data_IF_215191874939
#
_entry.id   IF_215191874939
#
_cell.length_a   1.000
_cell.length_b   1.000
_cell.length_c   1.000
_cell.angle_alpha   90.00
_cell.angle_beta   90.00
_cell.angle_gamma   90.00
#
_symmetry.space_group_name_H-M   'P 1'
#
loop_
_entity.id
_entity.type
_entity.pdbx_description
1 polymer ?
#
# COMPACT_ATOMS: atom_id res chain seq x y z
N UNK A 1 43.47 70.84 46.80
CA UNK A 1 41.58 70.86 46.29
C UNK A 1 42.02 71.00 45.09
N UNK A 2 41.30 69.66 44.51
CA UNK A 2 41.15 69.13 43.54
C UNK A 2 40.04 67.88 43.61
N UNK A 3 38.82 68.28 42.90
CA UNK A 3 37.38 67.75 43.02
C UNK A 3 37.61 66.82 41.04
N UNK A 4 37.60 65.43 41.82
CA UNK A 4 37.36 64.35 40.66
C UNK A 4 36.15 64.50 40.09
N UNK A 5 36.31 64.32 38.89
CA UNK A 5 34.61 64.43 38.23
C UNK A 5 34.49 62.77 37.27
N UNK A 6 33.76 62.30 38.06
CA UNK A 6 33.12 60.58 37.65
C UNK A 6 32.68 60.84 36.19
N UNK A 7 32.73 60.03 34.78
CA UNK A 7 32.44 60.29 34.06
C UNK A 7 31.59 59.13 34.41
N UNK A 8 30.30 58.89 34.25
CA UNK A 8 29.67 57.49 33.59
C UNK A 8 29.18 57.29 31.84
N UNK A 9 29.86 56.14 32.15
CA UNK A 9 29.83 55.45 30.71
C UNK A 9 28.83 54.70 30.33
N UNK A 10 28.10 54.92 29.91
CA UNK A 10 26.48 54.35 29.50
C UNK A 10 26.49 53.18 28.48
N UNK A 11 26.51 51.95 28.61
CA UNK A 11 26.82 51.15 27.88
C UNK A 11 25.92 50.33 27.21
N UNK A 12 25.60 50.73 25.96
CA UNK A 12 24.00 50.48 25.15
C UNK A 12 24.29 48.91 24.68
N UNK A 13 23.52 48.37 25.15
CA UNK A 13 23.18 46.92 24.81
C UNK A 13 22.33 47.07 23.65
N UNK A 14 23.36 46.35 22.90
CA UNK A 14 22.37 46.34 21.38
C UNK A 14 21.64 44.88 22.01
N UNK A 15 20.77 44.78 21.86
CA UNK A 15 19.90 43.67 21.40
C UNK A 15 19.86 42.76 20.24
N UNK A 16 20.66 41.44 20.16
CA UNK A 16 21.32 41.30 19.06
C UNK A 16 19.96 39.84 18.91
N UNK A 17 19.01 40.67 17.95
CA UNK A 17 17.59 40.19 17.32
C UNK A 17 18.88 38.69 16.68
N UNK A 18 17.99 37.51 17.16
CA UNK A 18 18.32 36.27 16.44
C UNK A 18 17.74 36.24 15.48
N UNK A 19 18.36 35.83 13.98
CA UNK A 19 18.00 35.45 13.10
C UNK A 19 16.75 34.32 13.04
N UNK A 20 15.51 34.57 12.50
CA UNK A 20 14.40 34.02 12.38
C UNK A 20 15.33 32.79 11.48
N UNK A 21 15.05 31.33 12.48
CA UNK A 21 15.52 30.22 11.57
C UNK A 21 14.68 29.92 10.28
N UNK A 22 15.55 29.96 9.06
CA UNK A 22 15.08 29.80 7.81
C UNK A 22 14.20 28.03 7.94
N UNK A 23 12.87 28.10 8.06
CA UNK A 23 12.31 26.76 7.89
C UNK A 23 12.81 26.15 6.20
N UNK A 24 14.25 25.36 6.98
CA UNK A 24 14.27 24.28 5.49
C UNK A 24 12.50 23.95 5.13
N UNK A 25 12.88 23.63 3.72
CA UNK A 25 12.01 22.78 3.29
C UNK A 25 12.03 21.29 3.88
N UNK A 26 10.65 20.44 4.24
CA UNK A 26 10.83 19.31 4.60
C UNK A 26 11.28 18.36 3.93
N UNK A 27 12.17 17.46 4.60
CA UNK A 27 13.16 16.71 3.95
C UNK A 27 12.28 15.65 3.43
N UNK A 28 12.68 15.41 2.07
CA UNK A 28 11.69 14.24 1.01
C UNK A 28 11.87 12.89 1.36
N UNK A 29 11.28 11.54 2.12
CA UNK A 29 11.72 10.61 2.25
C UNK A 29 11.12 9.68 1.02
N UNK A 30 11.84 8.78 0.51
CA UNK A 30 12.03 8.27 -0.28
C UNK A 30 10.71 7.02 -0.37
N UNK A 31 9.42 6.97 -0.92
CA UNK A 31 8.88 5.86 -0.56
C UNK A 31 8.48 4.78 -1.79
N UNK A 32 8.77 3.73 -2.03
CA UNK A 32 8.60 2.58 -3.12
C UNK A 32 7.23 2.13 -3.07
N UNK A 33 6.71 2.49 -4.30
CA UNK A 33 5.79 1.94 -4.73
C UNK A 33 5.63 1.45 -6.36
N UNK A 34 4.54 -0.13 -6.31
CA UNK A 34 4.40 -0.44 -7.74
C UNK A 34 4.05 0.40 -9.18
N UNK A 35 4.24 0.84 -9.79
CA UNK A 35 4.45 1.69 -11.22
C UNK A 35 3.13 2.26 -11.69
N UNK A 36 2.25 0.77 -11.97
CA UNK A 36 0.71 1.34 -12.14
C UNK A 36 -0.02 1.44 -10.87
N UNK A 37 0.06 1.70 -9.54
CA UNK A 37 -0.09 2.40 -8.43
C UNK A 37 0.44 3.36 -8.43
N UNK A 38 1.30 4.00 -8.70
CA UNK A 38 1.40 5.14 -9.13
C UNK A 38 0.53 6.13 -9.74
N UNK A 39 0.68 5.48 -10.89
CA UNK A 39 -0.15 5.76 -12.35
C UNK A 39 -1.96 6.30 -11.73
N UNK A 40 -2.11 4.67 -10.91
CA UNK A 40 -3.24 4.91 -10.82
C UNK A 40 -4.02 6.12 -9.30
N UNK A 41 -2.61 6.15 -8.60
CA UNK A 41 -2.90 7.35 -7.12
C UNK A 41 -2.91 8.62 -7.97
N UNK A 42 -2.15 8.88 -9.11
CA UNK A 42 -2.06 10.63 -9.44
C UNK A 42 -3.54 10.45 -9.85
N UNK A 43 -3.96 9.98 -10.96
CA UNK A 43 -5.11 9.89 -11.65
C UNK A 43 -6.53 10.21 -10.51
N UNK A 44 -6.16 9.07 -9.59
CA UNK A 44 -7.63 9.52 -8.25
C UNK A 44 -7.43 10.64 -7.94
N UNK A 45 -6.46 11.24 -7.18
CA UNK A 45 -5.89 12.27 -6.90
C UNK A 45 -6.70 13.87 -7.34
N UNK A 46 -6.16 13.97 -8.84
CA UNK A 46 -6.39 14.28 -9.95
C UNK A 46 -6.10 15.86 -9.25
N UNK A 47 -4.87 15.86 -8.88
CA UNK A 47 -4.44 16.93 -8.23
C UNK A 47 -4.71 17.60 -6.64
N UNK A 48 -5.56 16.83 -5.84
CA UNK A 48 -6.14 16.80 -4.63
C UNK A 48 -4.65 16.32 -3.72
N UNK A 49 -4.83 17.14 -3.16
CA UNK A 49 -3.88 17.11 -1.50
C UNK A 49 -4.04 15.21 -1.15
N UNK A 50 -3.24 14.27 -0.78
CA UNK A 50 -3.64 12.64 0.13
C UNK A 50 -4.55 13.47 1.35
N UNK A 51 -4.35 14.25 1.81
CA UNK A 51 -4.61 14.07 2.95
C UNK A 51 -5.92 15.12 2.95
N UNK A 52 -6.46 15.98 2.43
CA UNK A 52 -7.85 16.06 2.06
C UNK A 52 -8.90 14.87 1.15
N UNK A 53 -8.43 13.68 0.89
CA UNK A 53 -9.35 12.18 0.90
C UNK A 53 -10.06 12.22 1.71
N UNK A 54 -11.25 12.08 1.79
CA UNK A 54 -12.34 11.70 2.44
C UNK A 54 -13.19 10.90 1.86
N UNK A 55 -12.99 10.39 0.80
CA UNK A 55 -13.83 9.25 -0.42
C UNK A 55 -12.51 8.45 -0.30
N UNK A 56 -12.71 7.28 -0.68
CA UNK A 56 -12.11 6.85 -1.59
C UNK A 56 -12.57 5.23 -2.70
N UNK A 57 -13.82 5.82 -2.97
CA UNK A 57 -14.16 5.23 -3.73
C UNK A 57 -14.01 6.05 -5.53
N UNK A 58 -14.54 5.28 -6.31
CA UNK A 58 -15.03 5.75 -7.62
C UNK A 58 -13.67 5.74 -8.73
N UNK A 59 -13.22 6.69 -9.50
CA UNK A 59 -12.53 6.00 -10.77
C UNK A 59 -11.26 6.12 -10.60
N UNK A 60 -10.13 5.15 -10.72
CA UNK A 60 -9.01 4.18 -10.35
C UNK A 60 -9.06 4.26 -8.34
N UNK A 61 -10.22 4.43 -7.62
CA UNK A 61 -10.12 3.51 -6.60
C UNK A 61 -9.99 2.35 -6.75
N UNK A 62 -8.73 1.81 -5.91
CA UNK A 62 -8.36 0.40 -5.37
C UNK A 62 -8.15 0.30 -4.23
N UNK A 63 -7.51 -0.78 -3.48
CA UNK A 63 -6.74 -1.23 -2.36
C UNK A 63 -5.49 0.00 -2.09
N UNK A 64 -4.46 -0.48 -2.72
CA UNK A 64 -3.22 -0.14 -3.17
C UNK A 64 -2.95 1.60 -3.14
N UNK A 65 -4.21 2.06 -3.76
CA UNK A 65 -4.29 3.54 -4.00
C UNK A 65 -4.40 4.14 -2.63
N UNK A 66 -5.31 3.32 -2.16
CA UNK A 66 -5.93 3.63 -0.59
C UNK A 66 -4.84 3.56 0.05
N UNK A 67 -3.97 2.50 0.27
CA UNK A 67 -2.83 2.37 1.12
C UNK A 67 -2.07 3.60 0.54
N UNK A 68 -1.82 4.17 -0.27
CA UNK A 68 -0.80 5.71 -0.80
C UNK A 68 -1.57 6.61 -0.36
N UNK A 69 -2.73 6.61 -0.07
CA UNK A 69 -2.99 7.75 0.51
C UNK A 69 -3.34 8.04 2.00
N UNK A 70 -3.19 6.41 2.49
CA UNK A 70 -3.11 6.39 3.73
C UNK A 70 -1.96 6.64 4.32
N UNK A 71 -0.98 6.11 4.05
CA UNK A 71 0.17 6.48 4.77
C UNK A 71 0.47 7.96 4.60
N UNK A 72 0.15 9.19 3.50
CA UNK A 72 0.17 10.32 3.85
C UNK A 72 -0.53 10.76 5.26
N UNK A 73 -2.00 10.40 5.19
CA UNK A 73 -2.78 10.91 6.19
C UNK A 73 -2.63 10.72 7.73
N UNK A 74 -1.59 9.04 7.28
CA UNK A 74 -1.07 8.72 9.11
C UNK A 74 -0.06 9.44 9.38
N UNK A 75 0.94 10.11 8.47
CA UNK A 75 2.10 11.03 8.69
C UNK A 75 1.50 12.25 8.57
N UNK A 76 0.48 12.97 8.36
CA UNK A 76 0.10 13.95 9.15
C UNK A 76 -0.60 13.65 10.07
N UNK A 77 -1.24 12.86 10.55
CA UNK A 77 -1.71 13.16 11.75
C UNK A 77 -0.62 12.53 12.78
N UNK A 78 0.08 12.25 12.59
CA UNK A 78 1.56 12.01 14.01
C UNK A 78 2.86 13.19 13.76
N UNK A 79 2.10 14.66 12.78
CA UNK A 79 2.50 15.94 12.75
C UNK A 79 4.02 15.51 11.97
N UNK A 80 4.20 14.89 11.32
CA UNK A 80 5.81 14.21 10.70
C UNK A 80 6.07 15.17 9.89
N UNK A 81 7.24 15.67 9.84
CA UNK A 81 7.86 16.63 9.36
C UNK A 81 8.02 16.38 7.63
N UNK A 82 8.13 15.89 7.01
CA UNK A 82 9.05 15.12 6.17
C UNK A 82 7.42 14.61 5.31
N UNK A 83 7.93 15.22 4.18
CA UNK A 83 7.10 14.51 2.95
C UNK A 83 7.84 13.49 2.50
N UNK A 84 6.56 12.38 1.59
CA UNK A 84 7.03 11.59 0.99
C UNK A 84 7.44 11.47 -0.38
N UNK A 85 8.94 11.19 -1.14
CA UNK A 85 8.76 10.87 -2.58
C UNK A 85 8.26 9.71 -2.78
N UNK A 86 7.55 9.48 -3.57
CA UNK A 86 6.79 7.97 -3.99
C UNK A 86 7.89 7.89 -5.52
N UNK A 87 8.97 7.12 -5.65
CA UNK A 87 9.11 6.04 -5.95
C UNK A 87 8.85 5.16 -6.55
N UNK A 88 8.72 5.04 -7.98
CA UNK A 88 7.77 3.70 -8.70
C UNK A 88 8.99 3.03 -8.86
N UNK A 89 8.44 1.43 -8.93
CA UNK A 89 9.13 0.43 -9.67
C UNK A 89 8.69 -0.87 -10.09
N UNK A 90 8.78 -1.56 -11.46
CA UNK A 90 7.95 -2.47 -12.56
C UNK A 90 7.54 -3.62 -11.58
N UNK A 91 8.40 -4.01 -10.97
CA UNK A 91 8.02 -5.45 -9.96
C UNK A 91 8.38 -5.23 -8.39
N UNK A 92 7.50 -5.87 -7.66
CA UNK A 92 7.15 -6.20 -6.37
C UNK A 92 8.89 -6.63 -6.18
N UNK A 93 9.70 -7.75 -7.00
CA UNK A 93 10.99 -8.23 -6.81
C UNK A 93 11.84 -7.05 -6.47
N UNK A 94 11.63 -6.22 -7.07
CA UNK A 94 12.81 -5.09 -7.48
C UNK A 94 12.30 -4.28 -6.20
N UNK A 95 11.29 -3.52 -5.72
CA UNK A 95 10.71 -2.89 -4.98
C UNK A 95 11.43 -3.26 -3.26
N UNK A 96 11.20 -4.44 -3.33
CA UNK A 96 11.73 -5.52 -2.00
C UNK A 96 13.36 -5.55 -1.47
N UNK A 97 13.93 -5.63 -3.17
CA UNK A 97 15.10 -5.58 -3.34
C UNK A 97 15.64 -4.20 -2.79
N UNK A 98 15.12 -3.12 -3.33
CA UNK A 98 15.80 -1.26 -2.77
C UNK A 98 15.44 -1.48 -1.71
N UNK A 99 14.09 -1.60 -1.02
CA UNK A 99 13.99 -1.49 0.39
C UNK A 99 15.08 -2.12 1.17
N UNK A 100 15.20 -3.65 1.09
CA UNK A 100 16.22 -4.15 2.05
C UNK A 100 17.54 -3.57 1.31
N UNK A 101 18.02 -2.97 0.74
CA UNK A 101 19.61 -2.13 0.48
C UNK A 101 19.20 -0.76 0.90
N UNK A 102 18.02 -0.33 1.72
CA UNK A 102 18.14 0.81 2.19
C UNK A 102 17.86 1.95 0.80
N UNK A 103 17.83 1.98 -0.32
CA UNK A 103 17.51 2.96 -0.89
C UNK A 103 16.26 4.12 -1.13
N UNK A 104 15.38 3.20 -0.01
CA UNK A 104 14.29 3.75 0.75
C UNK A 104 13.70 3.86 1.58
N UNK A 105 13.11 4.55 2.78
CA UNK A 105 12.84 4.32 3.97
C UNK A 105 11.56 3.66 4.15
N UNK A 106 10.87 3.45 3.40
CA UNK A 106 9.47 2.50 3.29
C UNK A 106 8.46 1.99 1.82
N UNK A 107 7.62 1.28 2.35
CA UNK A 107 6.72 0.58 1.03
C UNK A 107 5.80 2.20 1.08
N UNK A 108 5.17 2.29 0.20
CA UNK A 108 3.81 3.17 0.23
C UNK A 108 2.71 2.53 0.44
N UNK A 109 2.92 0.94 -0.47
CA UNK A 109 1.94 0.13 -0.30
C UNK A 109 2.61 -0.53 0.73
N UNK A 110 0.69 -2.08 1.13
CA UNK A 110 1.22 -2.99 2.40
C UNK A 110 1.61 -4.09 1.78
N UNK A 111 2.25 -4.78 2.48
CA UNK A 111 2.49 -6.30 2.17
C UNK A 111 1.83 -7.01 3.10
N UNK A 112 1.80 -8.17 3.05
CA UNK A 112 1.50 -9.61 3.95
C UNK A 112 2.72 -9.84 4.52
N UNK A 113 2.55 -9.60 6.16
CA UNK A 113 4.35 -9.89 6.96
C UNK A 113 4.43 -11.68 6.53
N UNK A 114 3.85 -12.35 6.01
CA UNK A 114 4.32 -13.91 5.74
C UNK A 114 4.74 -14.00 4.37
N UNK A 115 5.00 -12.15 3.19
CA UNK A 115 5.56 -12.21 2.38
C UNK A 115 7.04 -11.95 2.52
N UNK A 116 7.54 -12.35 3.89
CA UNK A 116 9.26 -12.18 4.19
C UNK A 116 9.30 -13.21 5.22
N UNK A 117 10.56 -13.39 5.21
CA UNK A 117 11.08 -14.18 6.31
C UNK A 117 11.34 -14.28 7.51
N UNK A 118 10.83 -14.99 9.36
CA UNK A 118 10.22 -14.23 10.29
C UNK A 118 11.21 -13.61 10.44
N UNK A 119 12.31 -14.00 10.04
CA UNK A 119 13.50 -13.01 11.15
C UNK A 119 14.30 -12.58 9.77
N UNK A 120 13.78 -11.39 9.14
CA UNK A 120 14.32 -10.60 8.12
C UNK A 120 15.32 -9.16 8.85
N UNK A 121 16.34 -9.96 8.85
CA UNK A 121 17.14 -8.16 9.42
C UNK A 121 17.58 -7.22 8.48
N UNK A 122 17.24 -5.84 9.03
CA UNK A 122 16.76 -4.93 8.19
C UNK A 122 15.78 -4.11 8.05
N UNK A 123 14.42 -5.02 7.58
CA UNK A 123 13.10 -4.68 7.79
C UNK A 123 12.10 -4.12 9.00
N UNK A 124 11.59 -3.02 9.04
CA UNK A 124 10.70 -3.42 9.99
C UNK A 124 9.48 -2.91 9.88
N UNK A 125 8.39 -3.37 10.57
CA UNK A 125 6.88 -3.74 10.14
C UNK A 125 6.02 -2.84 10.70
N UNK A 126 5.35 -1.36 9.76
CA UNK A 126 4.42 -0.91 11.01
C UNK A 126 3.22 -1.69 12.06
N UNK A 127 2.61 -1.12 11.88
CA UNK A 127 1.34 -1.65 12.94
C UNK A 127 0.15 -2.46 11.56
N UNK A 128 -0.40 -3.21 11.76
CA UNK A 128 -1.14 -4.19 10.82
C UNK A 128 -2.64 -3.05 10.40
N UNK A 129 -2.61 -3.00 9.06
CA UNK A 129 -3.79 -2.16 8.54
C UNK A 129 -4.73 -3.41 8.33
N UNK A 130 -4.28 -4.52 8.02
CA UNK A 130 -5.15 -5.48 8.20
C UNK A 130 -4.87 -6.65 8.71
N UNK A 131 -5.80 -6.92 10.01
CA UNK A 131 -5.45 -8.23 10.82
C UNK A 131 -5.57 -9.36 10.12
N UNK A 132 -5.43 -10.48 10.75
CA UNK A 132 -5.45 -12.11 10.37
C UNK A 132 -7.24 -12.13 10.24
N UNK A 133 -7.70 -13.09 9.18
CA UNK A 133 -8.91 -13.18 8.95
C UNK A 133 -9.84 -12.00 8.24
N UNK A 134 -9.26 -11.21 8.47
CA UNK A 134 -10.21 -9.99 8.05
C UNK A 134 -10.50 -10.15 6.43
N UNK A 135 -9.21 -10.27 5.92
CA UNK A 135 -9.20 -10.40 4.44
C UNK A 135 -9.47 -11.45 3.30
N UNK A 136 -10.60 -11.25 2.61
CA UNK A 136 -10.45 -12.38 1.49
C UNK A 136 -11.01 -11.54 0.11
N UNK A 137 -10.02 -12.87 -0.93
CA UNK A 137 -9.57 -12.35 -2.07
C UNK A 137 -10.84 -13.25 -3.28
N UNK A 138 -11.19 -12.44 -4.36
CA UNK A 138 -11.99 -13.14 -5.37
C UNK A 138 -11.04 -13.67 -6.13
N UNK A 139 -11.66 -14.45 -7.13
CA UNK A 139 -11.46 -15.09 -8.29
C UNK A 139 -11.62 -14.90 -9.37
N UNK A 140 -10.77 -14.00 -10.54
CA UNK A 140 -11.47 -13.24 -11.42
C UNK A 140 -10.81 -13.53 -12.74
N UNK A 141 -11.92 -13.49 -13.55
CA UNK A 141 -12.17 -14.41 -15.29
C UNK A 141 -12.59 -13.21 -15.95
N UNK A 142 -12.43 -13.61 -17.25
CA UNK A 142 -13.02 -12.38 -18.31
C UNK A 142 -14.45 -13.17 -18.55
N UNK A 143 -15.56 -12.42 -18.84
CA UNK A 143 -16.81 -12.46 -19.06
C UNK A 143 -17.17 -13.75 -19.96
N UNK A 144 -16.57 -14.18 -20.82
CA UNK A 144 -16.46 -14.75 -21.75
C UNK A 144 -15.86 -16.25 -21.44
N UNK A 145 -15.46 -16.38 -20.27
CA UNK A 145 -14.79 -17.73 -20.14
C UNK A 145 -16.32 -18.51 -19.28
N UNK A 146 -17.08 -19.32 -19.77
CA UNK A 146 -17.55 -20.18 -19.28
C UNK A 146 -17.66 -21.15 -18.11
N UNK A 147 -16.87 -21.64 -18.65
CA UNK A 147 -16.24 -22.38 -17.40
C UNK A 147 -15.64 -22.15 -15.66
N UNK A 148 -14.93 -20.94 -15.98
CA UNK A 148 -14.72 -20.24 -14.68
C UNK A 148 -15.54 -19.82 -14.27
N UNK A 149 -16.60 -19.08 -14.92
CA UNK A 149 -17.92 -18.37 -14.02
C UNK A 149 -19.09 -19.38 -13.78
N UNK A 150 -18.86 -21.26 -14.00
CA UNK A 150 -19.54 -21.83 -13.72
C UNK A 150 -19.16 -22.58 -12.53
N UNK A 151 -18.01 -22.47 -12.25
CA UNK A 151 -17.37 -23.15 -11.14
C UNK A 151 -18.31 -22.73 -9.50
N UNK A 152 -18.20 -23.67 -8.39
CA UNK A 152 -18.90 -23.22 -7.45
C UNK A 152 -17.87 -24.69 -6.33
N UNK A 153 -17.10 -24.97 -6.67
CA UNK A 153 -16.44 -25.56 -5.68
C UNK A 153 -14.80 -25.54 -5.79
N UNK A 154 -14.05 -26.40 -4.78
CA UNK A 154 -12.56 -26.23 -4.71
C UNK A 154 -12.20 -27.23 -5.79
N UNK A 155 -13.41 -28.30 -6.05
CA UNK A 155 -13.13 -29.21 -7.57
C UNK A 155 -12.91 -28.81 -8.78
N UNK A 156 -13.98 -27.75 -8.63
CA UNK A 156 -13.97 -27.33 -9.98
C UNK A 156 -12.82 -26.06 -10.40
N UNK A 157 -12.36 -25.66 -9.38
CA UNK A 157 -10.86 -24.75 -9.52
C UNK A 157 -9.87 -25.89 -9.76
N UNK A 158 -9.84 -26.77 -9.42
CA UNK A 158 -8.93 -27.96 -9.77
C UNK A 158 -8.46 -27.88 -11.08
N UNK A 159 -9.23 -28.20 -11.94
CA UNK A 159 -9.81 -28.17 -13.55
C UNK A 159 -9.10 -26.54 -14.12
N UNK A 160 -9.33 -25.75 -13.18
CA UNK A 160 -8.90 -24.25 -13.82
C UNK A 160 -7.39 -24.30 -13.99
N UNK A 161 -6.85 -22.95 -15.03
CA UNK A 161 -5.24 -22.60 -14.72
C UNK A 161 -5.73 -21.55 -14.40
N UNK A 162 -4.54 -21.41 -13.45
CA UNK A 162 -4.68 -20.25 -12.25
C UNK A 162 -3.47 -19.69 -12.52
N UNK A 163 -3.36 -18.03 -12.21
CA UNK A 163 -2.59 -17.14 -12.10
C UNK A 163 -1.69 -16.72 -11.15
N UNK A 164 -1.03 -16.34 -10.77
CA UNK A 164 -0.65 -15.64 -9.42
C UNK A 164 1.00 -15.09 -9.64
N UNK A 165 1.90 -15.06 -8.71
CA UNK A 165 2.96 -14.29 -8.35
C UNK A 165 3.51 -15.16 -7.05
N UNK A 166 5.02 -15.82 -7.68
CA UNK A 166 5.63 -16.32 -6.45
C UNK A 166 5.79 -15.15 -5.29
N UNK A 167 6.39 -13.89 -6.01
CA UNK A 167 6.81 -13.31 -5.02
C UNK A 167 5.30 -12.41 -3.76
N UNK A 168 4.33 -12.81 -4.35
CA UNK A 168 3.07 -12.75 -3.20
C UNK A 168 3.17 -14.18 -2.59
N UNK A 169 3.67 -13.94 -1.93
CA UNK A 169 4.30 -15.68 -0.51
C UNK A 169 2.69 -16.06 0.22
N UNK A 170 1.98 -15.02 0.15
CA UNK A 170 0.73 -15.73 0.75
C UNK A 170 -0.27 -16.02 -0.08
N UNK A 171 0.04 -15.02 -1.06
CA UNK A 171 -1.36 -15.60 -2.33
C UNK A 171 -0.82 -17.22 -2.93
N UNK A 172 -0.03 -16.77 -3.17
CA UNK A 172 0.97 -18.16 -3.48
C UNK A 172 0.80 -19.80 -2.89
N UNK A 173 1.10 -19.52 -1.56
CA UNK A 173 0.87 -21.16 -1.07
C UNK A 173 0.04 -20.86 0.04
N UNK A 174 -1.12 -19.91 0.12
CA UNK A 174 -2.87 -20.17 -0.01
C UNK A 174 -3.17 -21.25 -1.07
N UNK A 175 -2.81 -20.69 -2.04
CA UNK A 175 -3.80 -21.49 -3.26
C UNK A 175 -2.91 -23.22 -3.68
N UNK A 176 -1.24 -22.86 -2.99
CA UNK A 176 -0.83 -24.79 -3.03
C UNK A 176 -1.64 -25.41 -2.00
N UNK A 177 -1.93 -24.76 -0.46
CA UNK A 177 -2.62 -25.53 0.46
C UNK A 177 -3.87 -25.73 0.39
N UNK A 178 -4.75 -25.09 -0.93
CA UNK A 178 -5.75 -25.74 -1.54
C UNK A 178 -5.86 -26.86 -2.47
N UNK A 179 -4.97 -27.06 -2.57
CA UNK A 179 -4.33 -28.48 -3.71
C UNK A 179 -4.29 -27.89 -4.88
N UNK A 180 -4.26 -26.40 -4.96
CA UNK A 180 -4.47 -25.88 -6.83
C UNK A 180 -2.51 -25.74 -7.29
N UNK A 181 -1.94 -26.65 -6.97
CA UNK A 181 -0.51 -26.17 -7.60
C UNK A 181 -0.63 -27.01 -8.99
N UNK A 182 -1.31 -27.52 -9.37
CA UNK A 182 -1.11 -28.54 -10.68
C UNK A 182 -0.90 -27.81 -11.80
N UNK A 183 -1.77 -26.98 -11.12
CA UNK A 183 -2.11 -25.95 -12.78
C UNK A 183 -2.11 -24.49 -12.27
N UNK A 184 -1.31 -24.17 -11.50
CA UNK A 184 -0.79 -22.81 -11.11
C UNK A 184 0.44 -22.24 -11.66
N UNK A 185 -0.23 -21.22 -12.53
CA UNK A 185 1.03 -20.31 -12.94
C UNK A 185 1.97 -19.16 -12.76
N UNK A 186 3.00 -19.19 -12.64
CA UNK A 186 3.96 -17.83 -12.10
C UNK A 186 3.81 -17.05 -13.28
N UNK A 187 3.31 -15.68 -12.62
CA UNK A 187 3.39 -14.40 -13.74
C UNK A 187 4.23 -13.28 -12.75
N UNK A 188 5.37 -12.96 -12.96
CA UNK A 188 5.71 -11.73 -12.32
C UNK A 188 5.56 -10.75 -12.30
N UNK A 189 4.58 -9.86 -13.56
CA UNK A 189 3.70 -8.68 -14.13
C UNK A 189 2.78 -9.11 -13.94
N UNK A 190 2.33 -8.13 -12.85
CA UNK A 190 0.72 -8.02 -13.17
C UNK A 190 0.14 -7.42 -14.14
N UNK A 191 0.37 -6.30 -15.04
CA UNK A 191 -0.33 -6.26 -15.92
C UNK A 191 -0.38 -7.58 -17.32
N UNK A 192 0.51 -8.47 -17.47
CA UNK A 192 0.59 -9.33 -17.90
C UNK A 192 -0.58 -10.49 -17.85
N UNK A 193 -1.28 -10.48 -16.72
CA UNK A 193 -2.24 -12.00 -16.40
C UNK A 193 -3.43 -11.35 -16.59
N UNK A 194 -3.99 -10.40 -16.95
CA UNK A 194 -5.29 -9.89 -17.81
C UNK A 194 -5.62 -10.59 -19.32
N UNK A 195 -3.98 -9.94 -19.65
CA UNK A 195 -3.85 -10.37 -20.73
C UNK A 195 -3.97 -12.08 -21.45
N UNK A 196 -3.37 -12.75 -20.46
CA UNK A 196 -3.03 -14.52 -20.62
C UNK A 196 -4.51 -14.79 -20.02
N UNK A 197 -5.30 -14.11 -19.53
CA UNK A 197 -6.70 -14.72 -19.38
C UNK A 197 -7.63 -14.09 -20.89
N UNK A 198 -7.08 -13.14 -21.13
CA UNK A 198 -8.25 -12.54 -22.38
C UNK A 198 -7.74 -13.59 -23.92
N UNK A 199 -6.86 -13.82 -23.63
CA UNK A 199 -6.17 -15.15 -24.72
C UNK A 199 -6.52 -16.00 -24.59
N UNK A 200 -6.85 -16.56 -23.69
CA UNK A 200 -7.69 -17.78 -22.87
C UNK A 200 -6.19 -18.84 -22.85
N UNK A 201 -4.82 -18.22 -22.20
CA UNK A 201 -3.92 -19.24 -21.94
C UNK A 201 -3.95 -19.11 -20.60
N UNK A 202 -4.71 -18.57 -19.69
CA UNK A 202 -5.38 -19.10 -18.06
C UNK A 202 -6.86 -18.93 -17.94
N UNK A 203 -7.40 -19.69 -17.02
CA UNK A 203 -8.69 -18.89 -16.78
C UNK A 203 -8.98 -18.19 -15.63
N UNK A 204 -8.26 -18.22 -14.50
CA UNK A 204 -8.32 -17.46 -13.32
C UNK A 204 -7.69 -16.32 -12.89
N UNK A 205 -7.78 -15.28 -12.38
CA UNK A 205 -6.51 -14.69 -11.43
C UNK A 205 -7.10 -14.57 -9.63
N UNK A 206 -6.36 -14.43 -9.16
CA UNK A 206 -6.83 -14.12 -7.46
C UNK A 206 -6.51 -12.70 -7.21
N UNK A 207 -7.43 -11.70 -6.89
CA UNK A 207 -7.48 -10.55 -7.06
C UNK A 207 -8.18 -9.88 -5.97
N UNK A 208 -7.85 -8.52 -5.29
CA UNK A 208 -8.72 -8.04 -4.54
C UNK A 208 -10.13 -7.94 -4.84
N UNK A 209 -11.36 -7.73 -4.25
CA UNK A 209 -12.46 -7.52 -4.72
C UNK A 209 -12.79 -5.93 -5.06
N UNK A 210 -13.44 -5.65 -6.13
CA UNK A 210 -13.00 -4.31 -6.48
C UNK A 210 -14.43 -3.49 -5.67
N UNK A 211 -14.07 -2.09 -5.62
CA UNK A 211 -15.64 -1.29 -5.41
C UNK A 211 -16.66 -1.07 -6.74
N UNK A 212 -17.42 -0.78 -6.45
CA UNK A 212 -18.71 -0.69 -7.58
C UNK A 212 -19.37 -1.89 -7.35
N UNK A 213 -20.90 -1.71 -8.26
CA UNK A 213 -21.03 -2.60 -9.00
C UNK A 213 -21.05 -4.18 -9.77
N UNK A 214 -21.41 -4.93 -9.17
CA UNK A 214 -20.53 -6.10 -9.59
C UNK A 214 -19.08 -6.43 -9.55
N UNK A 215 -18.55 -5.35 -8.29
CA UNK A 215 -17.34 -5.75 -8.01
C UNK A 215 -15.95 -6.00 -9.38
N UNK A 216 -16.33 -5.31 -10.93
CA UNK A 216 -15.50 -5.46 -12.21
C UNK A 216 -14.14 -5.05 -11.84
N UNK A 217 -13.04 -5.85 -12.10
CA UNK A 217 -11.66 -5.57 -12.30
C UNK A 217 -11.53 -5.06 -13.93
N UNK A 218 -11.20 -3.62 -14.01
CA UNK A 218 -10.71 -2.82 -14.99
C UNK A 218 -9.06 -2.78 -15.39
N UNK A 219 -8.37 -3.49 -16.37
CA UNK A 219 -7.06 -3.37 -16.25
C UNK A 219 -6.28 -3.31 -17.95
N UNK A 220 -6.13 -1.98 -18.00
CA UNK A 220 -5.44 -1.65 -19.44
C UNK A 220 -6.60 -2.15 -20.69
N UNK A 221 -7.81 -1.22 -20.51
CA UNK A 221 -9.22 -1.64 -21.77
C UNK A 221 -9.98 -3.41 -21.52
N UNK A 222 -9.09 -4.42 -20.51
CA UNK A 222 -9.61 -5.49 -20.01
C UNK A 222 -10.47 -5.71 -19.14
N UNK A 223 -11.26 -6.12 -19.40
CA UNK A 223 -12.61 -6.66 -18.26
C UNK A 223 -12.81 -7.84 -17.60
N UNK A 224 -12.12 -7.92 -16.32
CA UNK A 224 -12.81 -9.32 -15.38
C UNK A 224 -13.69 -9.38 -14.70
N UNK A 225 -14.74 -9.77 -13.91
CA UNK A 225 -15.52 -10.07 -13.57
C UNK A 225 -14.91 -11.32 -12.24
N UNK A 226 -15.72 -11.16 -10.97
CA UNK A 226 -15.13 -12.15 -10.03
C UNK A 226 -16.04 -13.82 -10.41
N UNK A 227 -15.78 -14.95 -10.27
CA UNK A 227 -16.37 -15.95 -9.98
C UNK A 227 -17.64 -15.98 -8.98
N UNK A 228 -18.93 -16.29 -9.54
CA UNK A 228 -20.15 -15.82 -8.63
C UNK A 228 -19.43 -17.06 -7.43
N UNK A 229 -20.24 -16.39 -6.03
CA UNK A 229 -20.32 -17.30 -5.03
C UNK A 229 -19.04 -18.43 -4.26
N UNK A 230 -17.81 -17.82 -4.45
CA UNK A 230 -16.16 -18.01 -4.74
C UNK A 230 -15.50 -16.75 -3.99
N UNK A 231 -14.56 -17.17 -2.73
CA UNK A 231 -13.86 -16.57 -2.19
C UNK A 231 -13.02 -17.36 -1.77
N UNK A 232 -11.78 -16.67 -1.68
CA UNK A 232 -10.64 -17.35 -0.83
C UNK A 232 -10.29 -16.45 0.19
N UNK A 233 -10.30 -16.55 1.40
CA UNK A 233 -9.61 -16.68 2.44
C UNK A 233 -8.58 -16.19 2.54
N UNK A 234 -7.55 -15.04 3.08
CA UNK A 234 -6.17 -15.05 3.14
C UNK A 234 -5.79 -14.84 4.38
N UNK A 235 -5.30 -15.71 5.03
CA UNK A 235 -4.55 -15.36 6.97
C UNK A 235 -3.35 -14.70 6.82
N UNK A 236 -2.73 -13.77 7.65
CA UNK A 236 -1.71 -12.86 8.28
C UNK A 236 -2.01 -11.69 8.26
N UNK A 237 -1.69 -10.91 8.39
CA UNK A 237 -1.29 -9.20 8.59
C UNK A 237 -0.75 -8.27 7.63
N UNK A 238 -0.99 -7.62 7.30
CA UNK A 238 -0.61 -6.77 6.11
C UNK A 238 -0.06 -5.10 6.86
N UNK A 239 1.24 -5.24 6.32
CA UNK A 239 1.98 -3.61 7.24
C UNK A 239 2.44 -2.84 6.19
N UNK A 240 2.95 -1.68 6.26
CA UNK A 240 4.22 -0.85 5.13
C UNK A 240 5.34 -1.72 6.23
N UNK A 241 6.03 -1.53 4.77
CA UNK A 241 7.49 -2.22 5.17
C UNK A 241 8.88 -1.24 5.26
N UNK A 242 9.29 -0.87 6.44
CA UNK A 242 10.37 0.21 6.59
C UNK A 242 11.57 -0.78 6.46
N UNK A 243 12.76 0.06 5.82
CA UNK A 243 14.18 -0.36 5.95
C UNK A 243 15.15 0.43 6.65
N UNK A 244 15.14 -0.77 7.86
CA UNK A 244 16.08 -0.47 9.06
C UNK A 244 17.37 0.38 8.75
N UNK A 245 17.99 0.37 7.62
CA UNK A 245 19.14 0.56 7.18
C UNK A 245 18.65 2.20 6.56
N UNK A 246 17.73 2.67 6.53
CA UNK A 246 17.84 4.14 6.15
C UNK A 246 17.81 4.84 7.30
N UNK A 247 18.28 5.99 7.18
CA UNK A 247 18.38 6.77 8.67
C UNK A 247 16.84 7.23 8.85
N UNK A 248 16.41 7.16 8.66
CA UNK A 248 15.08 7.98 8.72
C UNK A 248 13.97 7.13 9.52
N UNK A 249 14.30 5.86 9.52
CA UNK A 249 13.49 4.89 10.19
C UNK A 249 13.01 4.87 11.52
N UNK A 250 14.13 4.92 11.93
CA UNK A 250 13.93 5.22 13.63
C UNK A 250 13.10 6.69 13.85
N UNK A 251 13.07 7.69 13.26
CA UNK A 251 11.52 8.26 13.13
C UNK A 251 10.25 8.23 12.68
N UNK A 252 10.87 7.93 11.66
CA UNK A 252 9.62 7.50 10.52
C UNK A 252 8.55 6.17 11.50
N UNK A 253 8.92 4.94 11.87
CA UNK A 253 8.58 4.11 12.57
C UNK A 253 7.35 4.13 13.76
N UNK A 254 7.86 5.27 14.38
CA UNK A 254 6.59 5.07 15.32
C UNK A 254 5.70 6.37 14.83
N UNK A 255 5.90 7.69 13.87
CA UNK A 255 5.01 8.51 13.36
C UNK A 255 4.11 7.55 12.65
N UNK A 256 4.23 6.77 12.19
CA UNK A 256 3.67 6.33 11.38
C UNK A 256 2.54 5.04 11.63
N UNK A 257 2.95 4.19 12.55
CA UNK A 257 2.14 3.40 14.11
C UNK A 257 1.48 4.41 14.71
N UNK A 258 1.59 5.82 15.13
CA UNK A 258 1.08 6.50 15.91
C UNK A 258 -0.27 7.31 14.92
N UNK A 259 0.34 7.48 13.51
CA UNK A 259 -0.95 7.95 12.68
C UNK A 259 -2.00 6.81 12.34
N UNK A 260 -1.29 5.84 12.08
CA UNK A 260 -2.09 4.34 11.99
C UNK A 260 -3.33 4.10 13.00
N UNK A 261 -2.73 4.60 13.97
CA UNK A 261 -3.55 4.25 15.36
C UNK A 261 -4.76 5.10 15.14
N UNK A 262 -4.65 6.72 15.14
CA UNK A 262 -5.27 7.44 14.93
C UNK A 262 -6.26 7.12 13.84
N UNK A 263 -6.12 7.30 12.39
CA UNK A 263 -7.05 6.43 11.52
C UNK A 263 -7.95 5.14 12.25
N UNK A 264 -7.00 4.59 12.55
CA UNK A 264 -7.69 3.20 12.83
C UNK A 264 -8.99 3.49 14.30
N UNK A 265 -8.59 4.36 15.34
CA UNK A 265 -9.03 4.96 16.08
C UNK A 265 -10.90 5.41 15.16
N UNK A 266 -10.26 6.42 14.85
CA UNK A 266 -11.51 7.07 13.71
C UNK A 266 -12.35 6.57 12.60
N UNK A 267 -11.70 5.08 12.78
CA UNK A 267 -13.24 5.01 11.34
C UNK A 267 -12.01 4.61 10.00
N UNK A 268 -11.34 5.99 9.81
CA UNK A 268 -10.84 5.90 8.33
C UNK A 268 -10.37 4.68 7.81
N UNK A 269 -9.69 3.85 8.71
CA UNK A 269 -9.25 3.07 7.99
C UNK A 269 -9.78 2.16 7.18
N UNK A 270 -10.87 1.61 8.04
CA UNK A 270 -11.73 0.53 7.70
C UNK A 270 -13.01 1.13 6.22
N UNK A 271 -13.35 2.40 6.78
CA UNK A 271 -13.92 3.22 5.50
C UNK A 271 -12.81 3.23 4.36
N UNK A 272 -11.73 3.37 4.52
CA UNK A 272 -10.96 3.57 3.11
C UNK A 272 -10.59 1.97 2.67
N UNK A 273 -10.91 0.74 2.88
CA UNK A 273 -10.57 -0.17 2.84
C UNK A 273 -12.21 -0.52 2.53
N UNK A 274 -12.97 -0.37 2.95
CA UNK A 274 -14.60 -0.62 2.29
C UNK A 274 -15.10 0.28 1.22
N UNK A 275 -14.32 1.27 0.83
CA UNK A 275 -15.01 2.31 -0.25
C UNK A 275 -13.98 2.04 -1.49
N UNK A 276 -12.89 1.45 -1.18
CA UNK A 276 -12.12 1.09 -2.24
C UNK A 276 -12.09 -1.03 -3.00
N UNK A 277 -13.13 -1.24 -2.18
CA UNK A 277 -13.34 -2.36 -2.58
C UNK A 277 -12.96 -3.47 -1.70
N UNK A 278 -11.95 -3.68 -0.89
CA UNK A 278 -11.13 -4.05 -0.31
C UNK A 278 -11.77 -5.32 0.38
N UNK A 279 -12.58 -4.45 1.50
CA UNK A 279 -13.65 -4.88 2.32
C UNK A 279 -15.19 -4.65 1.49
N UNK A 280 -15.31 -5.61 0.77
CA UNK A 280 -16.49 -4.83 -0.17
C UNK A 280 -17.46 -5.88 0.58
N UNK A 281 -18.86 -4.90 0.69
CA UNK A 281 -20.01 -5.79 1.94
C UNK A 281 -20.72 -6.50 1.03
N UNK A 282 -20.90 -6.47 -0.34
CA UNK A 282 -21.13 -7.84 -1.16
C UNK A 282 -20.34 -9.15 -0.70
N UNK A 283 -19.38 -9.06 -0.51
CA UNK A 283 -18.84 -10.36 0.21
C UNK A 283 -19.18 -10.68 1.44
N UNK A 284 -20.16 -11.94 1.28
CA UNK A 284 -20.41 -13.03 2.06
C UNK A 284 -19.58 -14.03 2.62
#
# INVERSE_FOLDING_TARGET
MGLAASGAVLASNKLLTTPAAVKRPPAQLPALVPDDVLLDYQRFLGGRPPAEVTDFGGAHARRDVAEVVLIHQALAQATFASALDMLARPTDARLKLDLRAGLAACTATTYWRGDFADKEPGLLFSLPLVEDGEFEAGLYTVPSNRLALAARSLDDLRRLRLLSNRDWHVDWQTLIQLGLQDRLQHVGNWSLMPRMLQSGRADVLLAPFQPGEGMVLKVEGITLVPVPGLKISMHGTRHYVLSAKHPASAQLAPALDAGLQALRRSGQLKRAYTQSGFFHPAVK
#
